data_IF_833969911963
#
_entry.id   IF_833969911963
#
_cell.length_a   1.000
_cell.length_b   1.000
_cell.length_c   1.000
_cell.angle_alpha   90.00
_cell.angle_beta   90.00
_cell.angle_gamma   90.00
#
_symmetry.space_group_name_H-M   'P 1'
#
loop_
_entity.id
_entity.type
_entity.pdbx_description
1 polymer ?
#
# COMPACT_ATOMS: atom_id res chain seq x y z
N UNK A 1 37.99 -35.68 4.65
CA UNK A 1 36.66 -35.88 3.54
C UNK A 1 34.84 -35.55 4.50
N UNK A 2 34.98 -36.07 5.43
CA UNK A 2 34.08 -35.87 6.16
C UNK A 2 33.85 -34.66 7.17
N UNK A 3 34.69 -33.71 7.69
CA UNK A 3 34.70 -32.55 7.90
C UNK A 3 34.29 -31.36 7.45
N UNK A 4 35.05 -31.38 5.68
CA UNK A 4 34.32 -30.51 4.87
C UNK A 4 33.34 -30.40 4.44
N UNK A 5 32.79 -31.47 4.13
CA UNK A 5 31.45 -31.36 3.85
C UNK A 5 30.42 -31.09 4.98
N UNK A 6 30.35 -31.48 6.23
CA UNK A 6 30.13 -30.59 7.39
C UNK A 6 29.74 -29.15 7.33
N UNK A 7 30.97 -28.40 7.28
CA UNK A 7 31.51 -27.10 7.34
C UNK A 7 30.92 -26.39 6.04
N UNK A 8 30.61 -27.22 4.67
CA UNK A 8 29.80 -26.65 3.87
C UNK A 8 28.33 -26.43 4.43
N UNK A 9 28.04 -27.90 4.65
CA UNK A 9 26.42 -27.63 5.13
C UNK A 9 26.06 -27.18 6.24
N UNK A 10 26.98 -26.34 7.35
CA UNK A 10 26.77 -25.67 7.65
C UNK A 10 26.71 -23.87 7.47
N UNK A 11 27.74 -23.65 6.48
CA UNK A 11 27.68 -22.48 5.90
C UNK A 11 26.72 -22.16 5.28
N UNK A 12 26.07 -23.10 3.96
CA UNK A 12 24.49 -23.18 3.76
C UNK A 12 23.47 -23.01 4.54
N UNK A 13 23.55 -23.41 5.68
CA UNK A 13 22.48 -22.95 6.61
C UNK A 13 22.42 -22.09 7.52
N UNK A 14 23.24 -21.43 7.51
CA UNK A 14 23.50 -19.96 7.73
C UNK A 14 23.18 -18.73 6.88
N UNK A 15 23.82 -19.23 5.54
CA UNK A 15 23.35 -18.28 4.73
C UNK A 15 21.72 -18.58 4.26
N UNK A 16 21.61 -20.09 4.03
CA UNK A 16 19.99 -19.73 4.23
C UNK A 16 18.66 -19.00 5.01
N UNK A 17 19.36 -18.93 6.25
CA UNK A 17 18.68 -18.34 7.94
C UNK A 17 18.73 -16.89 7.30
N UNK A 18 19.98 -16.39 6.73
CA UNK A 18 20.22 -14.93 6.46
C UNK A 18 19.13 -14.75 5.51
N UNK A 19 18.92 -15.43 3.94
CA UNK A 19 18.33 -14.88 3.29
C UNK A 19 16.89 -14.74 3.72
N UNK A 20 16.71 -15.96 4.38
CA UNK A 20 15.29 -15.73 5.08
C UNK A 20 14.76 -14.76 5.36
N UNK A 21 15.50 -14.80 6.63
CA UNK A 21 15.55 -13.66 7.38
C UNK A 21 15.23 -12.00 6.65
N UNK A 22 16.33 -11.74 6.18
CA UNK A 22 15.91 -10.47 5.29
C UNK A 22 15.04 -10.17 4.31
N UNK A 23 14.49 -11.67 3.21
CA UNK A 23 13.08 -11.71 2.84
C UNK A 23 12.19 -11.49 3.72
N UNK A 24 11.94 -11.87 4.94
CA UNK A 24 10.80 -12.34 5.85
C UNK A 24 10.78 -10.32 6.05
N UNK A 25 11.75 -9.72 6.38
CA UNK A 25 12.14 -8.50 6.77
C UNK A 25 11.35 -7.53 5.45
N UNK A 26 11.28 -7.46 4.14
CA UNK A 26 11.02 -7.12 2.82
C UNK A 26 9.91 -7.38 2.85
N UNK A 27 9.04 -8.33 3.22
CA UNK A 27 7.90 -9.08 2.97
C UNK A 27 6.95 -8.24 4.25
N UNK A 28 7.38 -7.60 5.03
CA UNK A 28 6.42 -6.98 6.36
C UNK A 28 6.52 -6.13 6.01
N UNK A 29 7.64 -5.07 5.35
CA UNK A 29 7.77 -4.01 4.86
C UNK A 29 6.86 -3.60 3.80
N UNK A 30 6.84 -4.27 2.91
CA UNK A 30 5.87 -4.03 1.91
C UNK A 30 4.60 -3.99 2.41
N UNK A 31 3.79 -5.27 2.72
CA UNK A 31 2.86 -5.26 3.87
C UNK A 31 2.67 -3.68 4.87
N UNK A 32 3.35 -3.21 5.25
CA UNK A 32 3.30 -2.05 5.53
C UNK A 32 3.25 -0.83 4.89
N UNK A 33 3.83 -0.83 3.76
CA UNK A 33 3.74 0.14 2.83
C UNK A 33 2.40 -0.24 2.06
N UNK A 34 2.48 -1.07 1.62
CA UNK A 34 0.81 -0.94 1.29
C UNK A 34 -0.28 -0.56 1.95
N UNK A 35 -0.98 -1.01 3.39
CA UNK A 35 -1.22 -0.23 4.13
C UNK A 35 -1.62 1.08 4.52
N UNK A 36 -0.45 1.73 4.59
CA UNK A 36 0.14 2.48 4.95
C UNK A 36 -0.31 4.00 3.42
N UNK A 37 -0.03 3.16 2.58
CA UNK A 37 -0.71 3.36 1.15
C UNK A 37 -2.39 3.48 1.01
N UNK A 38 -2.80 2.48 1.42
CA UNK A 38 -4.37 2.40 0.79
C UNK A 38 -5.24 3.27 2.00
N UNK A 39 -4.14 3.29 3.42
CA UNK A 39 -5.09 3.93 4.40
C UNK A 39 -5.15 5.38 3.74
N UNK A 40 -3.98 6.05 3.36
CA UNK A 40 -3.84 7.31 3.17
C UNK A 40 -4.64 7.66 1.89
N UNK A 41 -4.81 6.77 1.08
CA UNK A 41 -6.06 7.15 -0.16
C UNK A 41 -7.66 7.31 0.25
N UNK A 42 -7.90 6.16 1.08
CA UNK A 42 -9.17 6.44 1.89
C UNK A 42 -9.47 7.16 2.59
N UNK A 43 -8.13 7.95 3.38
CA UNK A 43 -8.43 9.06 4.53
C UNK A 43 -8.68 10.61 3.60
N UNK A 44 -8.06 10.30 2.65
CA UNK A 44 -7.86 11.28 1.77
C UNK A 44 -9.42 11.76 1.22
N UNK A 45 -10.26 10.55 0.58
CA UNK A 45 -11.74 10.64 0.24
C UNK A 45 -12.43 10.53 1.46
N UNK A 46 -12.23 10.04 2.06
CA UNK A 46 -13.11 10.34 3.64
C UNK A 46 -13.15 12.38 4.52
N UNK A 47 -12.00 12.33 4.23
CA UNK A 47 -11.50 13.92 4.77
C UNK A 47 -12.61 14.78 3.10
N UNK A 48 -12.60 14.21 1.98
CA UNK A 48 -13.20 14.96 1.19
C UNK A 48 -14.63 15.53 1.07
N UNK A 49 -15.27 13.98 2.08
CA UNK A 49 -16.68 13.87 1.91
C UNK A 49 -17.46 14.08 2.90
N UNK A 50 -16.22 14.32 3.96
CA UNK A 50 -16.37 15.44 5.58
C UNK A 50 -16.29 17.00 5.56
N UNK A 51 -15.53 17.70 4.55
CA UNK A 51 -15.86 18.59 4.35
C UNK A 51 -16.82 19.06 3.44
N UNK A 52 -17.75 18.47 2.66
CA UNK A 52 -18.32 18.65 2.06
C UNK A 52 -19.71 18.74 2.69
N UNK A 53 -19.48 17.88 3.97
CA UNK A 53 -20.49 17.76 4.54
C UNK A 53 -21.08 18.68 5.58
N UNK A 54 -19.19 19.54 5.89
CA UNK A 54 -19.18 20.98 6.80
C UNK A 54 -19.85 22.08 6.03
N UNK A 55 -19.47 22.27 4.70
CA UNK A 55 -20.40 23.12 3.79
C UNK A 55 -22.05 22.89 3.71
N UNK A 56 -22.13 21.40 3.92
CA UNK A 56 -23.70 21.89 3.82
C UNK A 56 -24.59 22.04 4.96
N UNK A 57 -23.95 21.57 6.45
CA UNK A 57 -24.43 21.74 7.22
C UNK A 57 -23.75 23.03 8.32
N UNK A 58 -22.57 23.76 7.78
CA UNK A 58 -22.28 24.83 8.62
C UNK A 58 -21.98 25.65 7.43
N UNK A 59 -22.50 26.60 6.40
CA UNK A 59 -22.31 27.13 5.36
C UNK A 59 -21.68 28.45 5.26
N UNK A 60 -21.77 29.29 7.04
CA UNK A 60 -21.02 30.42 7.23
C UNK A 60 -19.88 30.47 8.39
N UNK A 61 -19.61 29.11 8.24
CA UNK A 61 -17.86 29.03 8.85
C UNK A 61 -17.17 29.31 7.99
N UNK A 62 -17.17 28.48 6.97
CA UNK A 62 -15.63 28.74 5.88
C UNK A 62 -15.57 29.77 5.32
N UNK A 63 -16.72 30.51 4.85
CA UNK A 63 -16.54 32.12 4.65
C UNK A 63 -15.46 32.79 5.95
N UNK A 64 -15.13 32.46 6.74
CA UNK A 64 -14.80 33.34 7.41
C UNK A 64 -13.17 33.08 7.45
N UNK A 65 -12.79 31.24 7.20
CA UNK A 65 -11.56 30.29 7.16
C UNK A 65 -10.85 31.10 5.72
N UNK A 66 -11.50 31.38 5.06
CA UNK A 66 -10.67 31.97 3.63
C UNK A 66 -10.51 33.65 4.04
N UNK A 67 -9.59 34.04 4.35
CA UNK A 67 -9.37 35.21 4.52
C UNK A 67 -9.31 36.47 2.99
N UNK A 68 -9.29 37.56 3.26
CA UNK A 68 -10.08 38.71 2.09
C UNK A 68 -9.11 37.82 1.12
N UNK A 69 -9.87 37.53 -0.17
CA UNK A 69 -9.00 36.76 -1.27
C UNK A 69 -8.62 37.83 -2.09
N UNK A 70 -7.59 38.31 -2.62
CA UNK A 70 -6.74 39.18 -3.55
C UNK A 70 -7.75 39.43 -4.27
N UNK A 71 -8.37 40.05 -5.26
CA UNK A 71 -8.30 40.02 -6.57
C UNK A 71 -7.45 39.53 -7.57
N UNK A 72 -7.23 38.29 -7.97
CA UNK A 72 -6.14 38.49 -9.14
C UNK A 72 -5.20 36.92 -9.27
N UNK A 73 -5.90 36.40 -8.43
CA UNK A 73 -5.34 34.60 -7.55
C UNK A 73 -6.54 34.06 -8.32
N UNK A 74 -6.75 33.54 -9.09
CA UNK A 74 -7.03 32.01 -9.63
C UNK A 74 -6.25 31.27 -9.15
N UNK A 75 -6.72 31.04 -7.65
CA UNK A 75 -5.78 29.54 -7.55
C UNK A 75 -7.37 28.42 -8.43
N UNK A 76 -6.61 27.91 -8.98
CA UNK A 76 -6.86 26.60 -9.87
C UNK A 76 -6.81 25.72 -8.64
N UNK A 77 -7.53 25.39 -7.71
CA UNK A 77 -7.80 24.16 -7.17
C UNK A 77 -7.79 23.41 -8.30
N UNK A 78 -7.09 22.63 -8.62
CA UNK A 78 -7.94 21.05 -9.51
C UNK A 78 -9.00 20.50 -8.77
N UNK A 79 -10.15 20.92 -9.89
CA UNK A 79 -11.20 21.04 -9.18
C UNK A 79 -11.38 19.57 -8.56
N UNK A 80 -12.17 19.80 -7.15
CA UNK A 80 -12.35 18.46 -6.32
C UNK A 80 -13.39 17.52 -6.94
N UNK A 81 -12.28 16.08 -6.90
CA UNK A 81 -12.89 15.01 -7.66
C UNK A 81 -14.61 15.12 -7.05
N UNK A 82 -15.31 15.64 -8.67
CA UNK A 82 -16.73 15.39 -8.65
C UNK A 82 -17.59 14.57 -7.91
N UNK A 83 -17.86 15.39 -6.24
CA UNK A 83 -18.54 14.47 -5.79
C UNK A 83 -20.07 14.86 -6.20
N UNK A 84 -20.85 13.94 -6.22
CA UNK A 84 -22.02 13.78 -6.85
C UNK A 84 -23.08 13.85 -5.30
N UNK A 85 -24.12 14.48 -5.56
CA UNK A 85 -24.99 14.77 -4.46
C UNK A 85 -26.65 13.87 -4.87
N UNK A 86 -26.85 12.76 -3.73
CA UNK A 86 -28.44 12.19 -4.05
C UNK A 86 -29.02 12.91 -2.85
N UNK A 87 -30.21 14.41 -3.39
CA UNK A 87 -30.91 14.44 -1.91
C UNK A 87 -32.48 13.19 -2.34
N UNK A 88 -32.78 13.14 -0.89
CA UNK A 88 -34.02 12.00 -0.46
C UNK A 88 -34.75 13.03 0.24
N UNK A 89 -36.22 12.81 -0.42
CA UNK A 89 -37.74 13.64 1.20
C UNK A 89 -37.79 12.62 2.07
N UNK A 90 -38.09 12.83 3.05
CA UNK A 90 -38.45 12.14 4.08
C UNK A 90 -39.04 11.18 3.82
N UNK A 91 -39.77 10.59 2.68
CA UNK A 91 -40.49 9.21 2.12
C UNK A 91 -39.63 8.62 1.37
N UNK A 92 -38.05 9.05 1.09
CA UNK A 92 -36.55 8.17 0.68
C UNK A 92 -36.95 8.23 -0.59
N UNK A 93 -37.34 9.13 -1.63
CA UNK A 93 -37.90 9.30 -2.92
C UNK A 93 -36.36 10.45 -3.46
N UNK A 94 -36.27 10.39 -4.44
CA UNK A 94 -34.79 11.07 -4.98
C UNK A 94 -35.61 12.39 -5.68
N UNK A 95 -35.25 13.23 -5.11
CA UNK A 95 -36.03 14.97 -5.59
C UNK A 95 -35.32 16.13 -6.67
N UNK A 96 -34.15 15.69 -6.56
CA UNK A 96 -32.69 16.49 -7.31
C UNK A 96 -32.27 15.76 -8.41
N UNK A 97 -33.47 14.93 -9.56
CA UNK A 97 -33.46 13.86 -10.87
C UNK A 97 -32.85 15.06 -11.33
N UNK A 98 -33.21 16.22 -11.87
CA UNK A 98 -33.19 17.49 -13.19
C UNK A 98 -31.42 17.67 -12.73
N UNK A 99 -31.06 18.02 -11.51
CA UNK A 99 -29.45 18.26 -11.28
C UNK A 99 -28.43 16.68 -11.57
N UNK A 100 -28.69 15.84 -11.38
CA UNK A 100 -28.10 14.52 -11.22
C UNK A 100 -28.06 14.17 -12.62
N UNK A 101 -29.05 14.23 -13.61
CA UNK A 101 -28.88 13.62 -15.43
C UNK A 101 -29.27 12.55 -15.70
N UNK A 102 -29.22 12.36 -16.48
CA UNK A 102 -30.65 11.02 -16.68
C UNK A 102 -29.65 9.73 -16.61
N UNK A 103 -28.05 10.02 -16.73
CA UNK A 103 -27.49 8.99 -16.74
C UNK A 103 -27.06 8.66 -15.28
N UNK A 104 -27.07 9.60 -14.42
CA UNK A 104 -26.32 9.65 -13.03
C UNK A 104 -28.00 9.08 -12.14
N UNK A 105 -28.59 9.47 -12.38
CA UNK A 105 -30.25 9.37 -12.13
C UNK A 105 -30.37 7.92 -11.66
N UNK A 106 -30.33 6.92 -13.48
CA UNK A 106 -30.34 5.80 -13.97
C UNK A 106 -29.53 4.34 -12.75
N UNK A 107 -28.26 4.84 -12.40
CA UNK A 107 -27.69 4.19 -11.44
C UNK A 107 -28.52 4.39 -10.31
N UNK A 108 -28.76 5.31 -9.73
CA UNK A 108 -29.10 5.69 -8.01
C UNK A 108 -30.94 5.49 -7.61
N UNK A 109 -31.57 5.84 -9.07
CA UNK A 109 -32.94 5.54 -9.00
C UNK A 109 -33.74 3.71 -8.07
N UNK A 110 -32.98 2.64 -7.81
CA UNK A 110 -33.51 1.58 -7.36
C UNK A 110 -32.52 2.30 -5.71
N UNK A 111 -31.99 3.45 -5.49
CA UNK A 111 -31.27 3.14 -4.16
C UNK A 111 -32.13 3.70 -2.98
N UNK A 112 -32.55 2.91 -1.93
CA UNK A 112 -33.05 2.82 -1.17
C UNK A 112 -32.47 3.82 -0.01
N UNK A 113 -33.51 5.03 0.41
CA UNK A 113 -32.47 5.46 1.87
C UNK A 113 -32.71 4.46 3.00
N UNK A 114 -31.47 4.05 3.47
CA UNK A 114 -30.60 4.03 4.75
C UNK A 114 -30.46 4.46 5.55
N UNK A 115 -31.64 5.34 6.52
CA UNK A 115 -31.30 5.83 8.02
C UNK A 115 -30.19 5.72 8.72
N UNK A 116 -30.14 4.47 8.49
CA UNK A 116 -28.99 3.79 9.86
C UNK A 116 -27.61 4.16 9.44
N UNK A 117 -27.56 4.48 8.42
CA UNK A 117 -26.15 4.95 7.35
C UNK A 117 -26.06 6.58 7.42
N UNK A 118 -26.37 7.05 8.72
CA UNK A 118 -26.54 8.57 8.92
C UNK A 118 -25.34 8.60 9.37
N UNK A 119 -24.49 10.31 8.76
CA UNK A 119 -23.57 10.27 9.33
C UNK A 119 -22.31 9.16 9.34
N UNK A 120 -22.06 7.81 8.70
CA UNK A 120 -21.37 7.03 8.82
C UNK A 120 -20.80 7.21 7.19
N UNK A 121 -19.39 6.94 7.38
CA UNK A 121 -18.52 6.53 5.64
C UNK A 121 -18.97 4.97 5.31
N UNK A 122 -19.61 4.81 3.81
CA UNK A 122 -19.45 3.65 3.78
C UNK A 122 -19.16 3.55 2.31
N UNK A 123 -18.67 2.15 2.24
CA UNK A 123 -18.67 1.79 0.66
C UNK A 123 -19.52 0.89 -0.41
N UNK A 124 -20.26 1.97 -1.01
CA UNK A 124 -21.44 1.40 -1.93
C UNK A 124 -20.71 0.77 -3.51
N UNK A 125 -20.95 -0.24 -3.45
CA UNK A 125 -20.50 -1.05 -4.67
C UNK A 125 -22.13 -0.99 -5.43
N UNK A 126 -22.27 -0.40 -6.63
CA UNK A 126 -23.14 -0.60 -7.78
C UNK A 126 -22.56 -1.46 -9.25
N UNK A 127 -23.82 -1.77 -9.83
CA UNK A 127 -23.02 -2.13 -11.17
C UNK A 127 -22.32 -1.48 -12.35
N UNK A 128 -22.25 -0.16 -11.99
CA UNK A 128 -21.60 1.26 -12.33
C UNK A 128 -20.58 1.52 -12.04
N UNK A 129 -19.69 0.42 -10.56
CA UNK A 129 -18.66 0.99 -9.93
C UNK A 129 -18.58 1.38 -8.91
N UNK A 130 -17.34 1.52 -7.51
CA UNK A 130 -17.82 1.58 -6.36
C UNK A 130 -17.74 3.24 -5.87
N UNK A 131 -18.59 3.34 -5.10
CA UNK A 131 -18.52 5.05 -4.58
C UNK A 131 -18.38 5.12 -3.03
N UNK A 132 -17.66 5.85 -2.61
CA UNK A 132 -17.58 6.02 -1.21
C UNK A 132 -18.36 7.03 -0.72
N UNK A 133 -19.22 6.89 0.22
CA UNK A 133 -20.43 7.38 0.50
C UNK A 133 -21.11 8.14 1.96
N UNK A 134 -21.81 9.07 2.25
CA UNK A 134 -21.77 10.09 3.23
C UNK A 134 -23.66 10.41 3.46
N UNK A 135 -24.14 9.83 4.19
CA UNK A 135 -25.26 10.04 4.08
C UNK A 135 -25.55 11.15 5.37
N UNK A 136 -25.94 12.32 5.05
CA UNK A 136 -26.37 13.35 6.31
C UNK A 136 -28.03 13.87 6.08
N UNK A 137 -28.13 14.57 6.92
CA UNK A 137 -29.57 14.87 7.32
C UNK A 137 -29.81 16.70 7.34
N UNK A 138 -29.40 17.55 6.37
CA UNK A 138 -29.47 18.82 6.54
C UNK A 138 -30.44 19.56 7.42
N UNK A 139 -30.02 20.87 7.96
CA UNK A 139 -30.94 21.33 8.84
C UNK A 139 -31.96 22.00 8.02
N UNK A 140 -32.57 22.04 8.61
CA UNK A 140 -34.54 23.25 7.92
C UNK A 140 -34.23 24.68 7.34
N UNK A 141 -32.69 24.87 8.28
CA UNK A 141 -32.13 26.38 7.84
C UNK A 141 -31.12 26.46 7.23
N UNK A 142 -31.12 25.69 5.79
CA UNK A 142 -29.71 25.30 4.60
C UNK A 142 -29.66 26.30 4.04
N UNK A 143 -28.38 27.04 3.75
CA UNK A 143 -28.00 28.07 2.52
C UNK A 143 -28.55 27.53 1.40
N UNK A 144 -28.69 26.13 1.13
CA UNK A 144 -29.39 26.11 -0.44
C UNK A 144 -31.02 25.58 0.04
N UNK A 145 -31.57 26.17 -0.45
CA UNK A 145 -33.13 25.58 -0.22
C UNK A 145 -33.49 24.31 -0.74
N UNK A 146 -32.37 23.27 -1.57
CA UNK A 146 -32.51 21.84 -2.06
C UNK A 146 -32.38 21.20 -0.93
N UNK A 147 -31.22 21.57 -0.20
CA UNK A 147 -30.79 20.16 1.22
C UNK A 147 -31.59 20.51 2.04
N UNK A 148 -32.48 21.98 2.16
CA UNK A 148 -33.17 22.14 3.89
C UNK A 148 -33.89 21.07 3.72
N UNK A 149 -33.70 20.22 5.12
CA UNK A 149 -34.63 19.59 5.89
C UNK A 149 -34.56 17.53 5.15
N UNK A 150 -33.51 18.03 4.26
CA UNK A 150 -33.77 16.83 3.48
C UNK A 150 -32.51 15.55 3.87
N UNK A 151 -32.67 14.57 3.30
CA UNK A 151 -31.35 13.58 3.40
C UNK A 151 -30.60 14.02 1.98
N UNK A 152 -29.47 14.17 2.62
CA UNK A 152 -28.07 14.32 1.41
C UNK A 152 -27.11 13.18 1.23
N UNK A 153 -27.08 12.27 0.33
CA UNK A 153 -26.11 11.68 0.11
C UNK A 153 -24.85 11.76 -0.85
N UNK A 154 -24.18 11.90 -0.14
CA UNK A 154 -22.78 13.00 -0.76
C UNK A 154 -21.80 11.48 -1.36
N UNK A 155 -21.37 11.13 -2.39
CA UNK A 155 -20.60 10.66 -3.37
C UNK A 155 -20.12 10.56 -4.29
N UNK A 156 -18.84 9.87 -3.77
CA UNK A 156 -17.50 9.96 -4.43
C UNK A 156 -17.26 8.90 -5.21
N UNK A 157 -17.33 8.91 -6.71
CA UNK A 157 -16.96 7.60 -7.22
C UNK A 157 -15.00 7.25 -6.94
N UNK A 158 -14.79 5.71 -6.30
CA UNK A 158 -13.50 5.69 -5.83
C UNK A 158 -12.97 4.53 -7.02
N UNK A 159 -14.00 4.51 -8.45
CA UNK A 159 -12.95 2.95 -9.25
C UNK A 159 -11.24 3.76 -9.66
N UNK A 160 -10.90 5.20 -10.00
CA UNK A 160 -9.89 5.25 -10.08
C UNK A 160 -9.17 4.57 -8.93
N UNK A 161 -9.32 5.06 -7.90
CA UNK A 161 -8.47 5.13 -6.79
C UNK A 161 -8.28 3.60 -6.04
N UNK A 162 -9.47 2.99 -6.65
CA UNK A 162 -9.13 1.28 -6.15
C UNK A 162 -8.23 0.75 -7.03
N UNK A 163 -8.07 1.06 -8.66
CA UNK A 163 -7.39 0.78 -10.20
C UNK A 163 -5.99 1.25 -9.64
N UNK A 164 -5.63 2.32 -8.73
CA UNK A 164 -4.68 2.82 -7.98
C UNK A 164 -3.77 1.80 -7.45
N UNK A 165 -4.68 1.47 -6.51
CA UNK A 165 -4.56 0.43 -5.29
C UNK A 165 -3.42 -1.22 -6.05
N UNK A 166 -5.01 -1.36 -6.53
CA UNK A 166 -4.11 -2.29 -7.55
C UNK A 166 -3.21 -2.62 -8.17
N UNK A 167 -3.00 -1.34 -8.87
CA UNK A 167 -1.61 -1.09 -9.70
C UNK A 167 -0.49 -1.16 -9.10
N UNK A 168 -0.67 -0.35 -8.05
CA UNK A 168 0.54 -0.22 -6.65
C UNK A 168 0.71 -1.74 -5.93
N UNK A 169 -0.21 -2.48 -5.59
CA UNK A 169 -0.49 -4.07 -5.51
C UNK A 169 0.44 -4.57 -6.33
N UNK A 170 0.20 -4.75 -7.53
CA UNK A 170 1.17 -5.64 -8.31
C UNK A 170 2.66 -5.12 -8.54
N UNK A 171 2.79 -3.70 -9.09
CA UNK A 171 4.32 -3.28 -8.90
C UNK A 171 4.76 -3.22 -7.70
N UNK A 172 4.32 -3.52 -6.82
CA UNK A 172 4.79 -4.03 -5.22
C UNK A 172 5.18 -5.83 -4.90
N UNK A 173 4.57 -6.61 -5.33
CA UNK A 173 4.50 -7.55 -5.82
C UNK A 173 6.18 -8.12 -6.55
N UNK A 174 5.51 -7.67 -7.70
CA UNK A 174 6.91 -7.13 -8.75
C UNK A 174 7.89 -7.01 -8.53
N UNK A 175 8.32 -5.80 -7.94
CA UNK A 175 9.41 -4.97 -7.45
C UNK A 175 10.09 -6.21 -6.14
N UNK A 176 8.95 -6.88 -5.61
CA UNK A 176 9.91 -7.95 -4.63
C UNK A 176 10.12 -8.48 -4.85
N UNK A 177 9.64 -9.69 -6.10
CA UNK A 177 10.31 -10.81 -6.55
C UNK A 177 11.47 -10.46 -7.27
N UNK A 178 11.56 -9.31 -7.84
CA UNK A 178 12.57 -9.02 -8.60
C UNK A 178 13.69 -8.71 -7.99
N UNK A 179 13.71 -7.93 -6.46
CA UNK A 179 14.65 -7.44 -5.36
C UNK A 179 15.06 -9.07 -4.97
N UNK A 180 14.33 -10.35 -4.88
CA UNK A 180 14.53 -11.81 -4.39
C UNK A 180 15.56 -12.11 -5.56
N UNK A 181 15.09 -12.19 -6.90
CA UNK A 181 16.01 -12.80 -7.67
C UNK A 181 17.41 -11.85 -7.68
N UNK A 182 17.37 -10.80 -7.70
CA UNK A 182 18.61 -10.09 -7.41
C UNK A 182 19.26 -10.57 -6.60
N UNK A 183 18.62 -10.70 -5.32
CA UNK A 183 19.87 -10.88 -3.77
C UNK A 183 20.20 -12.39 -4.00
N UNK A 184 19.46 -13.54 -5.01
CA UNK A 184 19.77 -14.86 -4.95
C UNK A 184 21.05 -14.70 -5.71
N UNK A 185 20.75 -13.95 -7.40
CA UNK A 185 21.70 -13.95 -8.08
C UNK A 185 23.23 -13.32 -7.37
N UNK A 186 22.62 -12.63 -6.60
CA UNK A 186 24.26 -11.64 -5.88
C UNK A 186 25.08 -12.62 -4.65
N UNK A 187 23.71 -13.23 -4.17
CA UNK A 187 24.78 -13.95 -3.12
C UNK A 187 24.99 -15.49 -3.76
N UNK A 188 24.47 -15.86 -4.60
CA UNK A 188 25.05 -17.21 -5.37
C UNK A 188 26.42 -16.75 -6.38
N UNK A 189 26.81 -15.66 -6.93
CA UNK A 189 27.58 -14.73 -7.57
C UNK A 189 28.84 -14.44 -6.19
N UNK A 190 28.70 -14.13 -5.14
CA UNK A 190 29.54 -13.71 -4.36
C UNK A 190 29.93 -14.75 -3.22
N UNK A 191 29.29 -15.97 -3.06
CA UNK A 191 29.86 -17.44 -2.46
C UNK A 191 30.74 -18.04 -3.17
N UNK A 192 30.64 -18.14 -4.91
CA UNK A 192 31.21 -18.55 -5.53
C UNK A 192 32.73 -17.74 -5.69
N UNK A 193 32.66 -16.55 -5.74
CA UNK A 193 34.14 -15.82 -5.99
C UNK A 193 34.58 -15.93 -4.36
N UNK A 194 34.10 -15.53 -3.15
CA UNK A 194 34.48 -15.75 -1.69
C UNK A 194 34.86 -17.17 -1.10
N UNK A 195 34.82 -18.37 -1.79
CA UNK A 195 35.26 -19.23 -1.75
C UNK A 195 36.67 -19.62 -1.96
N UNK A 196 36.76 -19.47 -3.53
CA UNK A 196 37.88 -19.89 -4.34
C UNK A 196 39.27 -19.55 -3.52
N UNK A 197 39.35 -18.41 -2.67
CA UNK A 197 40.80 -18.17 -2.09
C UNK A 197 41.10 -18.92 -1.04
N UNK A 198 39.93 -19.77 0.04
CA UNK A 198 39.43 -20.08 1.14
C UNK A 198 39.92 -21.37 0.84
N UNK A 199 39.27 -22.05 -0.08
CA UNK A 199 39.44 -23.75 -0.51
C UNK A 199 41.46 -23.09 -0.72
N UNK A 200 42.01 -22.63 -1.63
CA UNK A 200 43.48 -22.69 -2.03
C UNK A 200 44.30 -22.58 -0.64
N UNK A 201 43.71 -21.67 0.05
CA UNK A 201 44.31 -21.90 1.23
C UNK A 201 44.67 -22.64 1.93
N UNK A 202 43.66 -23.41 2.21
CA UNK A 202 43.08 -25.06 3.14
C UNK A 202 44.42 -26.03 2.35
N UNK A 203 44.10 -26.03 0.97
CA UNK A 203 44.98 -27.09 -0.16
C UNK A 203 46.25 -26.45 0.34
N UNK A 204 46.79 -25.44 0.45
CA UNK A 204 48.07 -25.10 0.76
C UNK A 204 48.53 -25.76 2.00
N UNK A 205 47.70 -25.76 3.04
CA UNK A 205 47.93 -25.95 4.37
C UNK A 205 48.23 -27.57 4.51
N UNK A 206 47.42 -28.11 3.96
CA UNK A 206 47.03 -29.97 4.35
C UNK A 206 48.47 -30.33 3.24
N UNK A 207 49.22 -29.53 2.26
CA UNK A 207 50.02 -30.05 1.36
C UNK A 207 50.75 -29.64 2.54
N UNK A 208 51.45 -28.40 3.00
CA UNK A 208 52.45 -28.19 4.03
C UNK A 208 52.63 -29.04 4.55
N UNK A 209 51.45 -29.45 5.93
CA UNK A 209 51.30 -30.43 6.74
C UNK A 209 52.16 -31.84 6.20
N UNK A 210 51.41 -32.08 4.98
CA UNK A 210 51.71 -33.51 4.26
C UNK A 210 53.60 -33.41 4.33
N UNK A 211 54.15 -32.65 3.45
CA UNK A 211 55.41 -32.76 3.13
C UNK A 211 56.26 -32.44 4.49
N UNK A 212 55.54 -31.64 5.38
CA UNK A 212 56.75 -31.67 7.25
C UNK A 212 56.70 -32.76 7.57
N UNK A 213 55.44 -33.93 7.07
CA UNK A 213 55.21 -35.10 7.56
C UNK A 213 56.25 -36.18 7.04
N UNK A 214 56.55 -35.92 5.85
CA UNK A 214 57.40 -36.49 5.23
C UNK A 214 58.97 -36.27 5.64
N UNK A 215 58.93 -35.26 5.34
CA UNK A 215 60.71 -34.59 6.33
C UNK A 215 60.70 -34.91 7.44
N UNK A 216 59.69 -35.25 8.46
CA UNK A 216 60.26 -35.40 9.96
C UNK A 216 60.42 -37.12 9.71
N UNK A 217 59.90 -37.91 8.77
CA UNK A 217 60.10 -38.88 8.83
C UNK A 217 61.28 -39.52 8.63
N UNK A 218 62.27 -39.32 8.07
CA UNK A 218 63.46 -39.28 7.62
C UNK A 218 64.31 -39.15 8.90
N UNK A 219 64.34 -38.10 9.85
CA UNK A 219 65.24 -38.05 10.97
C UNK A 219 65.54 -38.71 11.75
N UNK A 220 63.84 -39.13 12.16
CA UNK A 220 63.34 -40.06 13.19
C UNK A 220 63.58 -41.43 12.93
N UNK A 221 63.74 -41.65 11.44
CA UNK A 221 64.17 -43.15 11.00
C UNK A 221 65.86 -43.36 11.64
N UNK A 222 66.32 -42.60 11.71
CA UNK A 222 67.94 -42.45 12.51
C UNK A 222 68.14 -42.44 13.98
N UNK A 223 67.17 -41.97 14.38
CA UNK A 223 67.08 -41.67 15.66
C UNK A 223 66.87 -43.01 16.45
N UNK A 224 66.04 -44.23 15.58
CA UNK A 224 65.81 -45.72 16.28
C UNK A 224 66.59 -46.66 15.50
N UNK A 225 67.48 -46.47 14.79
CA UNK A 225 68.38 -47.51 14.41
C UNK A 225 70.19 -46.92 15.26
#
# INVERSE_FOLDING_TARGET
>A
MNAEKGIKHQQRRLFIGQLLSFAGLFVVLGIIVFFLYERSIYQDIDHTLEQQQAMILNPNEETTKLGPQQPGTRVTHPAPFRTNMVVFNQKGRIINQAMLGERFYAYFKNLKLDRSAQNKLQTLTTSTGTFRTLLIKAPKYSADPQYAGHYVLILQNTDAQEAAIRSFRQVLIVTIILFWALALGLSYWLSTRAMRPIVRSWQRQQDFVADAAHELRAPLAVIQS
#
